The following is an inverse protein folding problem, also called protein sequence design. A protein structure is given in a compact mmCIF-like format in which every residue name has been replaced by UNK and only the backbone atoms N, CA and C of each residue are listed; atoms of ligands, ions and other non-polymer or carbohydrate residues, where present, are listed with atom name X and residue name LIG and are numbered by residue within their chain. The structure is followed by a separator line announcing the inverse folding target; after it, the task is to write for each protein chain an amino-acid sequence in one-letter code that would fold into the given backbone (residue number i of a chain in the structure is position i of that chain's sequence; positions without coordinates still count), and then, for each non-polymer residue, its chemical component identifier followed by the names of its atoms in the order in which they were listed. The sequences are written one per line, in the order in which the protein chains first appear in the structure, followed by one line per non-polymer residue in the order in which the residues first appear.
data_IF_802487101491
#
_entry.id   IF_802487101491
#
_cell.length_a   1.000
_cell.length_b   1.000
_cell.length_c   1.000
_cell.angle_alpha   90.00
_cell.angle_beta   90.00
_cell.angle_gamma   90.00
#
_symmetry.space_group_name_H-M   'P 1'
#
loop_
_entity.id
_entity.type
_entity.pdbx_description
1 polymer ?
#
# COMPACT_ATOMS: atom_id res chain seq x y z
N UNK A 1 32.83 -8.49 13.05
CA UNK A 1 31.88 -7.62 13.59
C UNK A 1 30.58 -8.03 13.00
N UNK A 2 29.44 -8.09 13.86
CA UNK A 2 28.42 -8.33 14.08
C UNK A 2 27.40 -7.09 13.76
N UNK A 3 27.05 -7.04 12.85
CA UNK A 3 26.13 -5.90 12.16
C UNK A 3 25.00 -5.77 13.16
N UNK A 4 24.43 -4.78 13.99
CA UNK A 4 23.60 -4.45 14.82
C UNK A 4 22.61 -5.17 13.80
N UNK A 5 21.17 -5.64 14.50
CA UNK A 5 20.37 -6.40 13.93
C UNK A 5 19.52 -4.99 13.75
N UNK A 6 17.89 -4.93 13.39
CA UNK A 6 17.49 -3.70 12.81
C UNK A 6 17.07 -3.34 14.06
N UNK A 7 16.77 -2.20 14.31
CA UNK A 7 16.07 -1.15 15.46
C UNK A 7 14.83 -1.74 15.65
N UNK A 8 14.43 -1.58 16.95
CA UNK A 8 12.48 -1.84 17.02
C UNK A 8 12.02 -0.82 16.52
N UNK A 9 12.35 0.18 16.20
CA UNK A 9 11.62 1.49 15.47
C UNK A 9 11.68 0.90 14.00
N UNK A 10 12.61 0.60 13.19
CA UNK A 10 12.59 -0.18 11.77
C UNK A 10 12.05 -1.30 11.68
N UNK A 11 12.09 -2.36 12.68
CA UNK A 11 11.06 -3.58 12.56
C UNK A 11 9.30 -2.72 12.84
N UNK A 12 9.21 -2.12 13.58
CA UNK A 12 7.56 -1.59 14.57
C UNK A 12 7.24 -0.32 12.78
N UNK A 13 7.94 0.22 11.94
CA UNK A 13 7.61 0.86 11.19
C UNK A 13 7.39 -0.19 9.45
N UNK A 14 8.57 -1.33 9.36
CA UNK A 14 8.03 -2.28 8.59
C UNK A 14 7.12 -3.06 8.74
N UNK A 15 6.25 -3.73 10.48
CA UNK A 15 5.11 -4.13 10.10
C UNK A 15 4.41 -3.61 10.07
N UNK A 16 4.13 -1.98 10.62
CA UNK A 16 2.67 -1.28 10.71
C UNK A 16 2.83 -1.19 8.83
N UNK A 17 3.63 -0.44 8.00
CA UNK A 17 3.67 -0.51 6.36
C UNK A 17 3.23 -1.92 5.80
N UNK A 18 3.34 -2.82 6.66
CA UNK A 18 2.96 -4.63 5.96
C UNK A 18 1.38 -4.96 6.44
N UNK A 19 1.14 -4.16 7.74
CA UNK A 19 -0.27 -4.13 7.82
C UNK A 19 -1.00 -3.06 7.11
N UNK A 20 -1.29 -1.92 6.94
CA UNK A 20 -1.99 -1.07 5.69
C UNK A 20 -2.09 -1.70 4.90
N UNK A 21 -0.58 -1.99 4.16
CA UNK A 21 -0.87 -2.40 2.91
C UNK A 21 -1.73 -3.70 2.59
N UNK A 22 -1.55 -4.48 3.22
CA UNK A 22 -3.02 -5.44 4.05
C UNK A 22 -4.03 -4.99 3.68
N UNK A 23 -4.41 -4.16 4.74
CA UNK A 23 -5.86 -3.89 4.73
C UNK A 23 -6.39 -3.17 3.71
N UNK A 24 -6.12 -2.32 2.92
CA UNK A 24 -5.96 -1.57 1.54
C UNK A 24 -6.08 -2.21 0.66
N UNK A 25 -5.35 -3.45 0.26
CA UNK A 25 -5.42 -4.35 -0.55
C UNK A 25 -7.14 -5.17 -0.13
N UNK A 26 -7.33 -5.69 0.80
CA UNK A 26 -8.50 -5.89 1.16
C UNK A 26 -9.94 -5.14 0.69
N UNK A 27 -9.50 -3.96 1.23
CA UNK A 27 -10.54 -2.52 0.65
C UNK A 27 -10.62 -2.70 -0.85
N UNK A 28 -9.79 -2.78 -1.34
CA UNK A 28 -9.79 -2.53 -3.14
C UNK A 28 -10.29 -3.62 -3.67
N UNK A 29 -10.21 -5.38 -3.45
CA UNK A 29 -10.37 -6.40 -3.86
C UNK A 29 -11.89 -6.35 -3.20
N UNK A 30 -12.72 -6.31 -2.06
CA UNK A 30 -13.95 -6.12 -2.18
C UNK A 30 -14.73 -5.31 -2.96
N UNK A 31 -14.02 -3.71 -3.03
CA UNK A 31 -14.62 -2.75 -4.16
C UNK A 31 -15.08 -2.72 -5.48
N UNK A 32 -13.66 -3.59 -5.73
CA UNK A 32 -13.16 -3.41 -7.65
C UNK A 32 -13.47 -5.03 -7.53
N UNK A 33 -13.41 -6.35 -7.18
CA UNK A 33 -13.72 -7.33 -7.26
C UNK A 33 -12.54 -7.88 -7.83
N UNK A 34 -11.17 -7.01 -8.02
CA UNK A 34 -9.78 -7.80 -7.94
C UNK A 34 -9.26 -8.65 -7.34
N UNK A 35 -8.73 -8.92 -7.89
CA UNK A 35 -7.45 -9.76 -6.82
C UNK A 35 -6.16 -9.34 -6.06
N UNK A 36 -5.61 -10.12 -5.60
CA UNK A 36 -4.49 -9.48 -4.60
C UNK A 36 -3.49 -8.92 -5.53
N UNK A 37 -2.64 -9.28 -6.23
CA UNK A 37 -1.90 -8.89 -7.44
C UNK A 37 -2.03 -7.65 -7.83
N UNK A 38 -3.20 -7.77 -8.84
CA UNK A 38 -3.93 -6.09 -9.10
C UNK A 38 -4.37 -5.51 -8.03
N UNK A 39 -4.57 -5.58 -7.06
CA UNK A 39 -4.55 -4.73 -5.57
C UNK A 39 -3.35 -4.26 -5.37
N UNK A 40 -2.42 -4.72 -5.02
CA UNK A 40 -0.74 -4.60 -4.82
C UNK A 40 -0.89 -3.59 -5.69
N UNK A 41 -0.64 -4.05 -7.12
CA UNK A 41 -0.13 -3.24 -8.54
C UNK A 41 -0.76 -2.25 -8.69
N UNK A 42 -2.13 -1.72 -8.26
CA UNK A 42 -2.59 -0.55 -8.26
C UNK A 42 -1.86 0.24 -6.93
N UNK A 43 -1.66 -0.03 -5.27
CA UNK A 43 -1.15 0.39 -4.75
C UNK A 43 0.25 1.02 -5.00
N UNK A 44 1.01 -0.04 -5.61
CA UNK A 44 2.08 0.44 -5.84
C UNK A 44 2.12 1.43 -7.19
N UNK A 45 1.52 1.45 -8.14
CA UNK A 45 1.61 2.23 -9.18
C UNK A 45 1.31 3.59 -9.20
N UNK A 46 -0.29 3.65 -7.87
CA UNK A 46 -0.53 4.89 -7.01
C UNK A 46 0.86 5.82 -6.57
N UNK A 47 1.85 4.82 -5.77
CA UNK A 47 2.93 5.38 -5.44
C UNK A 47 3.93 5.82 -5.89
N UNK A 48 4.34 5.05 -6.83
CA UNK A 48 5.73 5.27 -7.93
C UNK A 48 5.42 6.40 -8.29
N UNK A 49 3.58 6.54 -9.29
CA UNK A 49 3.32 7.85 -9.75
C UNK A 49 3.70 9.05 -8.90
N UNK A 50 3.12 9.03 -7.42
CA UNK A 50 3.36 10.02 -6.62
C UNK A 50 4.74 10.06 -5.85
N UNK A 51 5.85 9.59 -6.04
CA UNK A 51 7.24 9.76 -5.64
C UNK A 51 6.87 9.49 -4.17
N UNK A 52 5.94 8.31 -3.93
CA UNK A 52 5.32 8.34 -2.80
C UNK A 52 6.10 6.37 -1.66
N UNK A 53 5.84 6.84 -0.52
CA UNK A 53 5.69 5.21 -0.04
C UNK A 53 4.44 4.31 -0.55
N UNK A 54 4.74 2.95 -0.90
CA UNK A 54 3.09 1.86 -0.68
C UNK A 54 2.30 2.13 0.67
N UNK A 55 3.14 2.22 1.58
CA UNK A 55 1.92 2.17 3.08
C UNK A 55 1.43 3.66 3.22
N UNK A 56 2.31 4.58 2.34
CA UNK A 56 1.12 5.91 2.73
C UNK A 56 0.03 6.27 1.57
N UNK A 57 0.13 5.61 0.27
CA UNK A 57 -0.89 5.39 -0.43
C UNK A 57 -2.01 4.29 0.21
N UNK A 58 -1.65 3.50 0.93
CA UNK A 58 -2.69 2.52 1.54
C UNK A 58 -3.04 2.91 2.69
N UNK A 59 -2.38 3.50 4.01
CA UNK A 59 -2.90 4.83 4.47
C UNK A 59 -4.20 5.68 4.04
N UNK A 60 -3.85 6.28 3.09
CA UNK A 60 -4.96 6.73 2.11
C UNK A 60 -6.45 6.60 1.87
N UNK A 61 -5.92 5.00 1.69
CA UNK A 61 -7.28 4.20 1.53
C UNK A 61 -7.99 3.90 2.36
N UNK A 62 -7.10 3.33 3.86
CA UNK A 62 -7.57 3.09 4.70
C UNK A 62 -8.70 4.37 5.03
N UNK A 63 -7.69 5.40 5.50
CA UNK A 63 -8.78 6.77 5.84
C UNK A 63 -10.09 7.30 4.91
N UNK A 64 -10.26 6.41 3.58
CA UNK A 64 -11.63 7.17 3.37
C UNK A 64 -11.16 8.11 2.29
N UNK A 65 -9.51 8.86 2.48
CA UNK A 65 -9.19 9.72 1.39
C UNK A 65 -9.41 8.64 0.17
N UNK A 66 -9.80 8.97 -0.61
CA UNK A 66 -10.41 8.86 -1.82
C UNK A 66 -8.85 8.78 -2.53
N UNK A 67 -8.18 7.79 -2.44
CA UNK A 67 -6.97 7.83 -3.61
C UNK A 67 -7.45 8.12 -5.37
N UNK A 68 -7.69 9.33 -5.70
CA UNK A 68 -7.80 10.06 -6.94
C UNK A 68 -6.51 9.62 -7.47
N UNK A 69 -6.48 8.02 -7.98
CA UNK A 69 -5.47 8.10 -9.04
C UNK A 69 -6.38 7.45 -10.08
N UNK A 70 -6.51 8.55 -11.34
CA UNK A 70 -6.64 8.54 -12.79
C UNK A 70 -5.92 7.25 -12.63
N UNK A 71 -6.34 5.87 -12.88
CA UNK A 71 -6.50 4.99 -14.22
C UNK A 71 -7.94 4.40 -14.38
N UNK A 72 -8.62 5.07 -15.51
CA UNK A 72 -9.91 4.60 -15.68
C UNK A 72 -9.31 3.00 -16.49
N UNK A 73 -10.16 2.14 -15.98
CA UNK A 73 -10.72 0.95 -16.68
C UNK A 73 -9.76 0.96 -17.99
N UNK A 74 -8.99 0.05 -18.02
CA UNK A 74 -7.73 -0.93 -18.65
C UNK A 74 -9.40 -1.28 -19.56
N UNK A 75 -9.20 -0.80 -20.82
CA UNK A 75 -10.01 -1.43 -21.83
C UNK A 75 -9.10 -2.42 -22.20
#
# INVERSE_FOLDING_TARGET
MVEPGPTVEQLRVGVHARRSIGIAMGMLMERHGIDQADAFSHLFQTAREQNRRVSAVADEVINGRGVATVTELAG
#
